data_IF_141110636097
#
_entry.id   IF_141110636097
#
_cell.length_a   1.000
_cell.length_b   1.000
_cell.length_c   1.000
_cell.angle_alpha   90.00
_cell.angle_beta   90.00
_cell.angle_gamma   90.00
#
_symmetry.space_group_name_H-M   'P 1'
#
loop_
_entity.id
_entity.type
_entity.pdbx_description
1 polymer ?
#
# COMPACT_ATOMS: atom_id res chain seq x y z
N UNK A 1 11.93 -5.60 20.04
CA UNK A 1 10.86 -6.27 19.56
C UNK A 1 11.22 -5.87 17.82
N UNK A 2 11.58 -6.42 16.59
CA UNK A 2 11.40 -5.52 15.49
C UNK A 2 10.03 -6.01 14.94
N UNK A 3 9.59 -4.43 14.53
CA UNK A 3 8.83 -4.03 14.61
C UNK A 3 8.42 -4.26 12.62
N UNK A 4 7.99 -5.83 12.34
CA UNK A 4 7.79 -6.13 11.31
C UNK A 4 6.83 -5.51 10.28
N UNK A 5 5.55 -4.93 10.87
CA UNK A 5 4.86 -4.00 10.36
C UNK A 5 5.09 -2.56 9.76
N UNK A 6 6.44 -1.81 10.71
CA UNK A 6 7.38 -1.07 10.09
C UNK A 6 8.04 -0.85 9.44
N UNK A 7 8.62 -1.92 9.16
CA UNK A 7 9.30 -2.44 8.24
C UNK A 7 8.79 -2.71 7.11
N UNK A 8 7.21 -3.57 6.89
CA UNK A 8 6.31 -3.49 5.46
C UNK A 8 6.03 -2.35 5.13
N UNK A 9 5.49 -1.42 5.99
CA UNK A 9 4.96 0.35 5.76
C UNK A 9 6.01 0.97 5.10
N UNK A 10 7.21 0.90 5.93
CA UNK A 10 8.96 1.73 5.30
C UNK A 10 8.77 1.15 3.57
N UNK A 11 9.00 -0.39 3.41
CA UNK A 11 9.04 -1.06 2.30
C UNK A 11 7.70 -0.63 1.36
N UNK A 12 6.22 -0.59 1.69
CA UNK A 12 5.50 0.15 0.72
C UNK A 12 5.76 1.34 0.48
N UNK A 13 5.85 2.40 1.69
CA UNK A 13 6.12 3.75 1.13
C UNK A 13 6.88 4.26 -0.03
N UNK A 14 8.63 3.25 0.22
CA UNK A 14 9.12 3.16 -1.04
C UNK A 14 8.70 2.56 -2.55
N UNK A 15 8.02 1.57 -1.83
CA UNK A 15 7.46 1.03 -3.54
C UNK A 15 6.50 1.91 -4.52
N UNK A 16 5.41 2.70 -3.37
CA UNK A 16 4.83 3.41 -4.15
C UNK A 16 5.18 5.02 -4.66
N UNK A 17 6.23 5.24 -4.19
CA UNK A 17 7.10 6.26 -4.18
C UNK A 17 7.05 7.48 -3.37
N UNK A 18 6.30 7.21 -2.16
CA UNK A 18 6.80 7.99 -0.99
C UNK A 18 5.24 7.79 0.13
N UNK A 19 5.73 8.58 1.24
CA UNK A 19 4.74 7.80 2.39
C UNK A 19 3.45 8.87 2.33
N UNK A 20 3.92 9.78 1.38
CA UNK A 20 2.39 10.57 1.33
C UNK A 20 1.46 9.31 -0.22
N UNK A 21 1.78 9.52 -1.05
CA UNK A 21 1.24 7.94 -2.09
C UNK A 21 0.60 6.93 -0.93
N UNK A 22 1.48 6.47 -0.10
CA UNK A 22 0.94 5.19 0.87
C UNK A 22 -0.14 5.82 1.74
N UNK A 23 0.10 6.80 2.58
CA UNK A 23 -1.04 7.53 3.18
C UNK A 23 -2.75 7.62 2.33
N UNK A 24 -1.89 8.17 1.19
CA UNK A 24 -3.60 8.50 0.30
C UNK A 24 -4.46 6.92 0.07
N UNK A 25 -3.30 5.74 -0.08
CA UNK A 25 -3.68 4.50 -0.31
C UNK A 25 -4.64 3.72 1.26
N UNK A 26 -4.00 4.50 2.43
CA UNK A 26 -4.55 3.39 3.45
C UNK A 26 -5.44 4.65 4.32
N UNK A 27 -5.95 5.78 3.02
CA UNK A 27 -7.00 6.60 3.97
C UNK A 27 -6.63 6.80 5.56
N UNK A 28 -4.87 7.01 5.72
CA UNK A 28 -4.80 7.37 7.14
C UNK A 28 -4.56 8.69 7.75
N UNK A 29 -4.89 8.86 8.60
CA UNK A 29 -4.86 10.33 9.35
C UNK A 29 -3.25 10.89 9.37
N UNK A 30 -2.59 12.05 8.99
CA UNK A 30 -1.51 12.28 9.15
C UNK A 30 -0.94 12.00 10.37
N UNK A 31 -1.28 12.27 11.55
CA UNK A 31 -1.09 11.97 12.90
C UNK A 31 -0.71 10.82 13.49
N UNK A 32 -1.64 9.92 12.56
CA UNK A 32 -1.86 8.57 13.32
C UNK A 32 -0.46 8.02 12.33
N UNK A 33 -0.91 8.40 11.22
CA UNK A 33 0.48 7.60 9.98
C UNK A 33 2.00 7.87 10.64
N UNK A 34 1.91 9.35 10.83
CA UNK A 34 3.28 9.63 11.54
C UNK A 34 3.70 9.00 12.79
N UNK A 35 3.14 8.76 13.69
CA UNK A 35 2.95 7.84 14.87
C UNK A 35 3.53 6.12 14.39
N UNK A 36 2.44 6.21 13.89
CA UNK A 36 3.01 4.48 13.10
C UNK A 36 4.88 4.47 12.41
N UNK A 37 4.96 5.13 11.70
CA UNK A 37 6.36 5.46 11.26
C UNK A 37 7.35 5.66 12.13
N UNK A 38 7.01 6.59 12.92
CA UNK A 38 8.24 6.81 14.69
C UNK A 38 8.11 5.60 15.36
N UNK A 39 7.30 4.33 14.79
CA UNK A 39 7.18 3.55 15.70
C UNK A 39 6.55 3.98 17.35
N UNK A 40 6.03 5.10 17.43
CA UNK A 40 5.40 5.19 18.82
C UNK A 40 3.30 4.61 18.66
N UNK A 41 3.80 4.30 17.51
CA UNK A 41 2.09 3.56 17.93
C UNK A 41 2.56 1.98 17.04
N UNK A 42 1.54 1.00 17.48
CA UNK A 42 1.81 -0.12 16.50
C UNK A 42 0.36 0.31 15.57
N UNK A 43 0.61 -0.23 14.49
CA UNK A 43 0.03 -0.31 13.11
C UNK A 43 -1.53 -1.15 13.16
N UNK A 44 -2.71 -0.81 13.22
CA UNK A 44 -3.91 -1.27 13.08
C UNK A 44 -3.98 -2.91 12.38
N UNK A 45 -3.94 -3.66 12.68
CA UNK A 45 -4.17 -5.15 12.35
C UNK A 45 -4.64 -4.79 10.65
N UNK A 46 -5.59 -3.96 10.26
CA UNK A 46 -6.80 -4.03 8.98
C UNK A 46 -5.77 -2.88 8.47
N UNK A 47 -4.67 -1.52 8.28
CA UNK A 47 -3.78 -1.44 7.94
C UNK A 47 -2.44 -2.20 7.47
N UNK A 48 -2.54 -3.17 8.85
CA UNK A 48 -1.44 -4.07 7.86
C UNK A 48 -1.44 -5.40 7.26
N UNK A 49 -2.96 -5.59 7.00
CA UNK A 49 -3.75 -6.50 6.09
C UNK A 49 -3.21 -5.99 4.78
N UNK A 50 -4.03 -4.62 4.66
CA UNK A 50 -3.77 -3.93 3.03
C UNK A 50 -2.31 -3.79 2.55
N UNK A 51 -1.37 -3.53 3.57
CA UNK A 51 -0.30 -3.32 3.03
C UNK A 51 0.45 -4.60 2.68
N UNK A 52 -0.20 -5.79 3.12
CA UNK A 52 0.14 -6.96 3.34
C UNK A 52 -0.08 -7.54 1.65
N UNK A 53 -1.46 -7.17 1.59
CA UNK A 53 -2.32 -7.31 0.02
C UNK A 53 -1.63 -6.83 -1.04
N UNK A 54 -1.25 -4.99 -1.00
CA UNK A 54 -0.77 -4.86 -1.43
C UNK A 54 0.94 -4.59 -1.89
N UNK A 55 1.25 -5.25 -1.32
CA UNK A 55 2.74 -5.95 -1.84
C UNK A 55 2.94 -7.19 -2.29
N UNK A 56 1.54 -8.10 -1.52
CA UNK A 56 1.27 -9.06 -2.30
C UNK A 56 1.06 -9.17 -3.95
N UNK A 57 0.01 -8.17 -3.87
CA UNK A 57 -0.11 -8.21 -5.54
C UNK A 57 0.88 -7.52 -6.51
N UNK A 58 1.71 -7.08 -5.87
CA UNK A 58 3.08 -6.44 -6.63
C UNK A 58 3.94 -7.72 -7.09
N UNK A 59 4.19 -8.51 -5.89
CA UNK A 59 4.71 -9.63 -6.31
C UNK A 59 4.39 -10.33 -7.06
N UNK A 60 3.16 -10.33 -7.60
CA UNK A 60 2.56 -11.08 -8.37
C UNK A 60 2.74 -10.49 -9.63
N UNK A 61 3.20 -9.50 -10.22
CA UNK A 61 3.34 -9.01 -11.14
C UNK A 61 1.75 -8.21 -11.63
N UNK A 62 0.76 -8.41 -10.61
CA UNK A 62 -0.56 -7.69 -11.27
C UNK A 62 -0.24 -6.15 -10.93
N UNK A 63 -0.94 -5.36 -11.87
CA UNK A 63 -0.73 -3.97 -11.27
C UNK A 63 -1.69 -3.50 -10.31
N UNK A 64 -2.06 -3.62 -9.36
CA UNK A 64 -3.22 -3.11 -8.44
C UNK A 64 -3.90 -1.47 -9.39
N UNK A 65 -3.41 -0.66 -10.20
CA UNK A 65 -3.88 0.43 -10.60
C UNK A 65 -4.24 0.25 -12.27
N UNK A 66 -5.46 -0.31 -12.31
CA UNK A 66 -5.46 -0.73 -14.07
C UNK A 66 -5.27 0.73 -14.84
N UNK A 67 -3.97 0.73 -15.20
CA UNK A 67 -3.39 1.82 -16.07
C UNK A 67 -4.47 2.35 -16.67
N UNK A 68 -5.21 3.24 -16.82
CA UNK A 68 -6.35 3.71 -17.57
C UNK A 68 -6.28 3.78 -19.07
N UNK A 69 -6.55 2.84 -19.60
CA UNK A 69 -6.57 2.56 -20.82
C UNK A 69 -7.57 1.33 -20.83
N UNK A 70 -8.73 2.25 -20.83
CA UNK A 70 -10.40 1.35 -21.43
C UNK A 70 -9.77 1.09 -23.10
N UNK A 71 -10.07 -0.02 -23.29
CA UNK A 71 -11.02 -0.46 -24.67
C UNK A 71 -11.21 -1.85 -24.41
N UNK A 72 -12.45 -1.88 -23.95
CA UNK A 72 -13.14 -2.97 -23.69
C UNK A 72 -13.29 -3.74 -25.75
N UNK A 73 -14.09 -4.38 -25.81
CA UNK A 73 -13.72 -5.27 -27.11
C UNK A 73 -14.49 -5.63 -28.26
N UNK A 74 -12.96 -5.97 -29.71
CA UNK A 74 -13.94 -6.06 -30.83
C UNK A 74 -14.03 -7.53 -30.78
N UNK A 75 -15.54 -7.50 -30.61
CA UNK A 75 -16.20 -9.12 -31.40
C UNK A 75 -15.46 -9.05 -32.56
N UNK A 76 -14.86 -9.94 -33.57
CA UNK A 76 -15.17 -9.84 -35.11
C UNK A 76 -15.00 -11.71 -34.64
N UNK A 77 -16.43 -12.66 -35.24
CA UNK A 77 -17.17 -12.71 -36.07
C UNK A 77 -16.13 -13.62 -37.30
#
# INVERSE_FOLDING_TARGET
>A
MVNFQLRALRKAARILGGEERLRGVLDAPPGAFARWMQGAEPVPNDVFLMIVDFLADMESGVQPFGSAGETLPARSR
#
